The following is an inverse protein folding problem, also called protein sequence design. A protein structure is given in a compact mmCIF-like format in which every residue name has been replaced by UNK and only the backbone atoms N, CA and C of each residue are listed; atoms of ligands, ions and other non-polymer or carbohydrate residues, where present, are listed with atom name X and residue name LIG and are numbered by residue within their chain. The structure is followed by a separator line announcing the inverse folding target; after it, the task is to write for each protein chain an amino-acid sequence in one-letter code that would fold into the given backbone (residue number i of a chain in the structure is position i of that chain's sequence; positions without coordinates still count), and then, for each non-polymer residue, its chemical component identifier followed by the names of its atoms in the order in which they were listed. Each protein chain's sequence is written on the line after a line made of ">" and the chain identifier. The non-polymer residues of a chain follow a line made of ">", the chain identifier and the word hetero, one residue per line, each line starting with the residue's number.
data_IF_126864078703
#
_entry.id   IF_126864078703
#
_cell.length_a   1.000
_cell.length_b   1.000
_cell.length_c   1.000
_cell.angle_alpha   90.00
_cell.angle_beta   90.00
_cell.angle_gamma   90.00
#
_symmetry.space_group_name_H-M   'P 1'
#
loop_
_entity.id
_entity.type
_entity.pdbx_description
1 polymer ?
#
# COMPACT_ATOMS: atom_id res chain seq x y z
N UNK A 1 5.49 -10.83 24.61
CA UNK A 1 5.58 -10.16 24.62
C UNK A 1 5.88 -9.21 23.33
N UNK A 2 4.47 -8.77 22.87
CA UNK A 2 4.86 -8.37 21.30
C UNK A 2 5.87 -7.10 21.38
N UNK A 3 6.95 -7.49 20.87
CA UNK A 3 7.97 -6.33 20.12
C UNK A 3 7.55 -5.98 19.05
N UNK A 4 7.32 -4.24 19.01
CA UNK A 4 7.31 -3.45 18.07
C UNK A 4 7.68 -3.55 16.63
N UNK A 5 7.32 -4.19 15.54
CA UNK A 5 8.32 -3.77 14.16
C UNK A 5 8.46 -2.26 13.96
N UNK A 6 9.83 -1.73 13.90
CA UNK A 6 9.68 -0.24 13.32
C UNK A 6 9.97 0.18 12.17
N UNK A 7 9.39 0.56 11.73
CA UNK A 7 9.81 1.14 10.37
C UNK A 7 9.98 2.63 10.26
N UNK A 8 11.56 3.22 9.98
CA UNK A 8 11.91 4.54 10.32
C UNK A 8 12.32 4.88 8.97
N UNK A 9 11.34 5.95 7.95
CA UNK A 9 11.48 6.47 7.33
C UNK A 9 12.26 8.10 7.73
N UNK A 10 13.40 8.23 7.10
CA UNK A 10 13.61 9.62 6.98
C UNK A 10 13.82 10.29 5.65
N UNK A 11 13.14 11.05 5.43
CA UNK A 11 13.20 11.85 4.13
C UNK A 11 14.18 12.50 4.41
N UNK A 12 15.98 12.47 3.85
CA UNK A 12 16.84 13.20 3.71
C UNK A 12 16.53 14.81 3.71
N UNK A 13 15.89 15.74 4.80
CA UNK A 13 15.69 16.81 4.85
C UNK A 13 16.64 17.56 4.51
N UNK A 14 16.90 18.83 3.92
CA UNK A 14 17.99 19.66 4.03
C UNK A 14 18.66 20.31 5.23
N UNK A 15 18.16 19.96 6.19
CA UNK A 15 18.20 20.51 7.53
C UNK A 15 20.10 20.39 7.96
N UNK A 16 20.38 19.18 6.98
CA UNK A 16 22.22 18.95 7.75
C UNK A 16 23.31 20.06 6.92
N UNK A 17 22.66 20.87 5.91
CA UNK A 17 23.73 21.36 5.03
C UNK A 17 23.35 22.38 4.35
N UNK A 18 22.14 23.01 4.89
CA UNK A 18 21.78 24.44 4.27
C UNK A 18 21.14 25.00 2.88
N UNK A 19 20.93 23.76 2.18
CA UNK A 19 20.43 23.45 0.78
C UNK A 19 18.85 24.02 0.81
N UNK A 20 18.14 24.78 -0.49
CA UNK A 20 17.14 24.97 0.16
C UNK A 20 16.31 23.69 -0.06
N UNK A 21 15.06 23.88 0.46
CA UNK A 21 14.23 22.47 1.18
C UNK A 21 13.35 22.35 -0.17
N UNK A 22 13.57 23.04 -1.41
CA UNK A 22 12.89 23.19 -2.61
C UNK A 22 13.96 22.86 -3.88
N UNK A 23 14.77 22.02 -4.06
CA UNK A 23 15.54 21.98 -5.42
C UNK A 23 14.53 21.89 -6.70
N UNK A 24 15.09 21.83 -7.81
CA UNK A 24 14.47 21.36 -9.14
C UNK A 24 14.27 19.98 -9.12
N UNK A 25 15.69 19.27 -9.38
CA UNK A 25 15.88 17.89 -8.96
C UNK A 25 14.56 17.27 -7.55
N UNK A 26 14.61 17.57 -6.93
CA UNK A 26 13.46 16.92 -6.02
C UNK A 26 12.09 16.77 -6.47
N UNK A 27 11.88 18.42 -6.95
CA UNK A 27 10.57 18.41 -7.38
C UNK A 27 10.20 17.57 -8.79
N UNK A 28 11.04 17.59 -9.49
CA UNK A 28 10.96 16.26 -10.52
C UNK A 28 11.10 15.15 -10.68
N UNK A 29 11.58 14.56 -9.52
CA UNK A 29 11.60 13.13 -9.23
C UNK A 29 10.22 12.88 -8.50
N UNK A 30 9.62 14.18 -7.52
CA UNK A 30 8.32 14.05 -7.10
C UNK A 30 7.34 13.95 -7.86
N UNK A 31 6.93 14.44 -9.03
CA UNK A 31 6.17 14.42 -9.73
C UNK A 31 6.44 13.12 -10.83
N UNK A 32 7.47 12.72 -10.94
CA UNK A 32 7.45 11.48 -11.64
C UNK A 32 7.45 10.28 -10.53
N UNK A 33 7.41 10.10 -9.50
CA UNK A 33 7.09 9.02 -8.55
C UNK A 33 5.36 9.25 -8.32
N UNK A 34 5.25 9.95 -8.33
CA UNK A 34 3.52 10.59 -8.81
C UNK A 34 2.78 9.68 -10.02
N UNK A 35 3.65 9.70 -10.86
CA UNK A 35 3.04 10.02 -12.58
C UNK A 35 3.14 7.90 -12.14
N UNK A 36 4.36 7.78 -12.07
CA UNK A 36 4.69 6.10 -12.02
C UNK A 36 3.36 5.30 -11.10
N UNK A 37 2.95 6.23 -10.41
CA UNK A 37 1.91 5.63 -9.34
C UNK A 37 0.69 5.66 -10.31
N UNK A 38 0.39 6.45 -10.83
CA UNK A 38 -0.97 6.95 -11.35
C UNK A 38 -1.01 5.89 -12.76
N UNK A 39 0.29 5.68 -13.50
CA UNK A 39 0.25 4.57 -14.25
C UNK A 39 0.04 3.14 -14.12
N UNK A 40 0.58 2.61 -12.88
CA UNK A 40 0.36 2.00 -11.96
C UNK A 40 -0.91 1.07 -11.41
N UNK A 41 -1.56 2.26 -11.08
CA UNK A 41 -3.03 2.64 -10.93
C UNK A 41 -3.99 2.34 -12.64
N UNK A 42 -3.38 3.29 -13.50
CA UNK A 42 -3.96 2.36 -14.69
C UNK A 42 -4.02 1.13 -15.26
N UNK A 43 -2.44 1.13 -15.02
CA UNK A 43 -2.05 -0.40 -15.62
C UNK A 43 -3.36 -1.59 -14.72
N UNK A 44 -3.09 -1.68 -13.47
CA UNK A 44 -3.78 -2.18 -12.52
C UNK A 44 -5.42 -2.44 -12.98
N UNK A 45 -5.94 -1.54 -13.22
CA UNK A 45 -7.41 -0.91 -13.45
C UNK A 45 -7.65 -1.61 -14.82
N UNK A 46 -6.48 -1.61 -15.79
CA UNK A 46 -6.87 -2.43 -17.14
C UNK A 46 -6.95 -3.61 -16.94
N UNK A 47 -5.94 -4.40 -16.09
CA UNK A 47 -5.76 -5.60 -15.81
C UNK A 47 -6.90 -6.57 -14.87
N UNK A 48 -7.80 -5.40 -13.92
CA UNK A 48 -8.87 -5.71 -13.72
C UNK A 48 -9.92 -6.08 -14.39
N UNK A 49 -10.63 -5.38 -15.08
CA UNK A 49 -10.91 -5.37 -16.33
C UNK A 49 -10.89 -6.32 -16.96
N UNK A 50 -9.68 -6.93 -17.91
CA UNK A 50 -9.47 -7.76 -18.71
C UNK A 50 -9.52 -9.64 -17.71
N UNK A 51 -9.34 -9.12 -16.45
CA UNK A 51 -9.75 -10.51 -16.04
C UNK A 51 -10.50 -10.86 -15.29
N UNK A 52 -12.44 -9.75 -15.92
CA UNK A 52 -13.65 -9.62 -15.42
C UNK A 52 -14.21 -10.89 -16.09
N UNK A 53 -13.62 -11.04 -17.20
CA UNK A 53 -14.53 -12.56 -18.16
C UNK A 53 -13.67 -13.19 -17.79
N UNK A 54 -12.42 -13.86 -17.26
CA UNK A 54 -11.62 -14.96 -16.90
C UNK A 54 -12.24 -16.18 -16.03
N UNK A 55 -12.38 -17.52 -16.64
CA UNK A 55 -13.59 -17.97 -15.41
C UNK A 55 -12.73 -18.64 -14.52
N UNK A 56 -12.05 -17.88 -13.89
CA UNK A 56 -11.42 -18.20 -12.82
C UNK A 56 -11.78 -18.00 -11.08
N UNK A 57 -11.72 -18.30 -10.22
CA UNK A 57 -12.04 -17.95 -9.13
C UNK A 57 -11.64 -16.60 -8.27
N UNK A 58 -12.74 -16.08 -7.93
CA UNK A 58 -12.45 -14.47 -7.77
C UNK A 58 -11.55 -13.87 -6.71
N UNK A 59 -11.09 -14.99 -5.34
CA UNK A 59 -10.05 -14.91 -4.71
C UNK A 59 -8.64 -15.20 -5.64
N UNK A 60 -8.62 -16.08 -6.60
CA UNK A 60 -7.36 -15.89 -6.94
C UNK A 60 -6.85 -14.82 -8.23
N UNK A 61 -8.04 -14.27 -8.34
CA UNK A 61 -7.61 -12.64 -9.17
C UNK A 61 -7.59 -11.56 -8.49
N UNK A 62 -7.68 -11.97 -6.99
CA UNK A 62 -7.72 -10.70 -5.75
C UNK A 62 -6.08 -10.96 -5.73
N UNK A 63 -5.91 -12.30 -5.10
CA UNK A 63 -4.51 -12.75 -4.64
C UNK A 63 -3.46 -12.18 -6.07
N UNK A 64 -3.66 -12.24 -6.93
CA UNK A 64 -3.32 -11.78 -8.45
C UNK A 64 -2.96 -10.24 -8.45
N UNK A 65 -4.26 -9.69 -8.11
CA UNK A 65 -4.07 -7.99 -8.04
C UNK A 65 -3.07 -7.44 -6.74
N UNK A 66 -3.43 -8.08 -5.22
CA UNK A 66 -2.57 -7.74 -4.18
C UNK A 66 -1.36 -7.79 -4.42
N UNK A 67 -0.71 -9.09 -5.04
CA UNK A 67 0.51 -9.42 -5.78
C UNK A 67 0.86 -7.89 -6.41
N UNK A 68 0.19 -7.68 -7.34
CA UNK A 68 1.09 -6.71 -8.52
C UNK A 68 0.86 -5.41 -7.97
N UNK A 69 -0.26 -5.25 -6.75
CA UNK A 69 0.10 -3.90 -6.24
C UNK A 69 1.51 -4.16 -5.47
N UNK A 70 1.78 -5.12 -4.40
CA UNK A 70 2.78 -4.94 -3.59
C UNK A 70 4.13 -4.74 -4.67
N UNK A 71 4.49 -5.79 -5.60
CA UNK A 71 5.44 -5.51 -7.20
C UNK A 71 5.18 -3.73 -7.15
N UNK A 72 4.35 -3.12 -7.39
CA UNK A 72 4.49 -1.95 -8.42
C UNK A 72 4.85 -0.89 -7.15
N UNK A 73 4.11 -0.88 -6.06
CA UNK A 73 4.61 -0.39 -4.70
C UNK A 73 6.31 -0.49 -4.61
N UNK A 74 6.72 -1.73 -4.38
CA UNK A 74 8.21 -1.69 -4.16
C UNK A 74 8.98 -1.34 -4.97
N UNK A 75 8.50 -1.36 -6.79
CA UNK A 75 9.20 -0.91 -7.34
C UNK A 75 9.18 0.74 -7.46
N UNK A 76 8.34 2.00 -7.05
CA UNK A 76 8.03 3.17 -6.79
C UNK A 76 9.39 3.52 -5.59
N UNK A 77 9.31 2.51 -4.70
CA UNK A 77 9.83 2.70 -3.68
C UNK A 77 11.55 2.66 -3.77
N UNK A 78 11.80 1.87 -4.73
CA UNK A 78 13.30 1.22 -5.11
C UNK A 78 13.81 2.69 -6.02
N UNK A 79 12.44 3.34 -6.90
CA UNK A 79 12.66 4.83 -7.56
C UNK A 79 12.76 6.09 -6.98
N UNK A 80 12.51 5.92 -5.30
CA UNK A 80 12.29 6.53 -4.32
C UNK A 80 13.59 6.73 -4.01
N UNK A 81 14.34 7.42 -4.50
CA UNK A 81 16.07 7.68 -3.91
C UNK A 81 16.00 8.41 -2.63
N UNK A 82 15.01 9.55 -2.96
CA UNK A 82 15.49 11.19 -1.90
C UNK A 82 14.75 9.81 -0.66
N UNK A 83 14.19 8.41 -0.78
CA UNK A 83 13.89 8.08 0.70
C UNK A 83 14.58 7.07 0.98
N UNK A 84 15.60 7.57 2.47
CA UNK A 84 16.32 6.99 3.45
C UNK A 84 15.27 5.86 3.73
N UNK A 85 15.55 4.62 3.44
CA UNK A 85 14.56 3.44 3.65
C UNK A 85 15.64 2.43 5.22
N UNK A 86 15.23 2.50 6.47
CA UNK A 86 15.88 1.53 7.25
C UNK A 86 14.59 0.80 7.23
N UNK A 87 14.86 -0.71 7.64
CA UNK A 87 14.06 -2.00 7.96
C UNK A 87 14.28 -2.65 9.30
N UNK A 88 14.22 -1.99 10.66
CA UNK A 88 14.63 -3.07 11.47
C UNK A 88 13.78 -3.89 12.19
N UNK A 89 13.77 -4.75 11.92
CA UNK A 89 12.68 -6.28 12.08
C UNK A 89 13.85 -7.18 13.09
N UNK A 90 13.64 -6.59 14.33
CA UNK A 90 14.28 -7.25 15.56
C UNK A 90 13.36 -8.71 15.84
N UNK A 91 11.99 -9.02 15.93
CA UNK A 91 11.15 -10.09 15.74
C UNK A 91 11.71 -11.08 14.46
N UNK A 92 12.48 -10.85 14.07
CA UNK A 92 12.58 -11.55 12.18
C UNK A 92 10.90 -11.73 11.57
N UNK A 93 10.46 -11.11 12.05
CA UNK A 93 8.86 -11.29 11.74
C UNK A 93 8.42 -11.43 10.27
N UNK A 94 7.59 -12.36 10.11
CA UNK A 94 7.69 -12.76 8.47
C UNK A 94 5.98 -12.40 7.55
N UNK A 95 5.28 -11.85 8.45
CA UNK A 95 3.78 -12.15 8.42
C UNK A 95 3.20 -13.52 7.81
N UNK A 96 3.51 -14.70 8.56
CA UNK A 96 2.99 -15.42 8.43
C UNK A 96 1.94 -16.07 8.97
N UNK A 97 1.23 -15.51 10.08
CA UNK A 97 -0.22 -15.07 10.76
C UNK A 97 -0.21 -13.66 10.64
N UNK A 98 -1.75 -13.47 11.05
CA UNK A 98 -2.58 -12.38 11.49
C UNK A 98 -2.53 -11.84 12.04
N UNK A 99 -1.91 -10.60 11.77
CA UNK A 99 -1.82 -8.96 12.40
C UNK A 99 -2.12 -8.07 12.34
N UNK A 100 -2.32 -7.00 13.46
CA UNK A 100 -2.93 -5.99 13.38
C UNK A 100 -1.43 -5.09 13.02
N UNK A 101 -1.35 -4.18 11.84
CA UNK A 101 -0.37 -3.30 11.76
C UNK A 101 -0.95 -2.16 12.35
N UNK A 102 -0.25 -0.86 12.82
CA UNK A 102 -1.01 0.26 13.62
C UNK A 102 0.49 1.36 12.90
N UNK A 103 0.43 2.13 11.83
CA UNK A 103 1.09 2.99 11.58
C UNK A 103 0.98 4.34 12.06
N UNK A 104 1.83 5.30 12.60
CA UNK A 104 1.73 6.49 12.15
C UNK A 104 1.69 6.99 11.06
N UNK A 105 0.81 7.30 10.72
CA UNK A 105 0.47 7.53 8.99
C UNK A 105 0.18 9.09 8.43
N UNK A 106 1.95 9.75 8.02
CA UNK A 106 1.60 11.03 7.55
C UNK A 106 2.04 11.52 6.44
N UNK A 107 2.46 10.63 5.38
CA UNK A 107 2.45 10.62 4.18
C UNK A 107 2.00 9.60 3.24
N UNK A 108 1.66 10.15 1.86
CA UNK A 108 1.86 9.09 0.87
C UNK A 108 2.27 7.54 0.51
N UNK A 109 3.77 7.95 1.06
CA UNK A 109 5.01 6.94 1.47
C UNK A 109 4.47 6.07 2.01
N UNK A 110 4.37 6.18 3.03
CA UNK A 110 3.47 5.20 4.52
C UNK A 110 2.75 4.05 3.50
N UNK A 111 1.67 4.37 2.78
CA UNK A 111 0.80 3.48 1.98
C UNK A 111 1.69 2.84 1.33
N UNK A 112 2.66 3.18 0.25
CA UNK A 112 3.13 2.73 -0.76
C UNK A 112 4.28 1.41 -0.13
N UNK A 113 4.67 1.54 1.63
CA UNK A 113 5.51 1.06 2.64
C UNK A 113 4.85 0.17 2.79
N UNK A 114 3.58 0.08 3.40
CA UNK A 114 2.69 -0.83 3.61
C UNK A 114 2.24 -1.72 3.24
N UNK A 115 1.83 -1.25 1.66
CA UNK A 115 1.34 -2.63 0.77
C UNK A 115 2.78 -3.30 -0.12
N UNK A 116 3.86 -2.41 0.24
CA UNK A 116 5.29 -3.45 -0.07
C UNK A 116 5.53 -4.39 0.62
N UNK A 117 5.44 -4.82 1.94
CA UNK A 117 5.59 -5.41 2.55
C UNK A 117 4.85 -6.98 2.38
N UNK A 118 3.77 -7.05 2.57
CA UNK A 118 3.27 -8.47 1.91
C UNK A 118 1.61 -8.06 1.06
N UNK A 119 1.44 -9.14 0.20
CA UNK A 119 0.50 -9.11 -0.76
C UNK A 119 -1.24 -9.50 0.02
N UNK A 120 -1.06 -10.05 1.41
CA UNK A 120 -2.42 -10.35 2.19
C UNK A 120 -2.30 -9.26 2.88
N UNK A 121 -2.06 -7.78 2.95
CA UNK A 121 -2.60 -6.52 3.76
C UNK A 121 -3.35 -6.23 2.99
N UNK A 122 -4.34 -5.82 3.95
CA UNK A 122 -5.54 -5.35 4.03
C UNK A 122 -5.29 -4.12 4.85
N UNK A 123 -5.91 -3.43 4.18
CA UNK A 123 -6.07 -1.73 4.38
C UNK A 123 -7.35 -0.86 4.89
N UNK A 124 -7.79 -0.71 6.14
CA UNK A 124 -8.78 0.62 5.85
C UNK A 124 -8.41 1.77 5.60
N UNK A 125 -9.90 2.30 4.64
CA UNK A 125 -9.45 3.31 3.65
C UNK A 125 -10.70 4.51 4.47
N UNK A 126 -10.63 5.80 4.25
CA UNK A 126 -11.38 6.27 4.49
C UNK A 126 -12.30 7.10 3.50
N UNK A 127 -13.10 7.85 3.35
CA UNK A 127 -14.48 8.07 2.46
C UNK A 127 -13.41 8.45 1.10
N UNK A 128 -12.65 9.64 1.45
CA UNK A 128 -11.98 10.14 0.30
C UNK A 128 -10.77 8.89 -0.94
N UNK A 129 -10.16 8.76 -0.23
CA UNK A 129 -9.54 6.99 -0.78
C UNK A 129 -10.82 6.24 -1.36
N UNK A 130 -11.81 5.58 -1.17
CA UNK A 130 -12.60 5.17 -1.11
C UNK A 130 -13.78 5.09 -2.47
N UNK A 131 -13.70 6.33 -2.68
CA UNK A 131 -14.48 7.58 -3.95
C UNK A 131 -13.31 7.75 -4.73
N UNK A 132 -12.14 7.70 -4.48
CA UNK A 132 -10.93 8.28 -5.66
C UNK A 132 -11.15 7.59 -6.81
N UNK A 133 -11.25 8.20 -7.52
CA UNK A 133 -11.39 7.94 -9.52
C UNK A 133 -10.10 6.85 -9.88
N UNK A 134 -9.25 7.44 -9.24
CA UNK A 134 -8.20 6.38 -10.07
C UNK A 134 -7.79 5.09 -9.14
N UNK A 135 -7.72 5.09 -7.29
CA UNK A 135 -7.32 3.83 -6.84
C UNK A 135 -8.62 3.31 -6.56
N UNK A 136 -9.91 4.03 -6.57
CA UNK A 136 -10.97 3.30 -5.60
C UNK A 136 -11.31 2.31 -6.23
N UNK A 137 -11.26 1.95 -7.74
CA UNK A 137 -11.84 0.78 -8.16
C UNK A 137 -11.08 -0.50 -7.94
N UNK A 138 -9.59 -0.19 -7.26
CA UNK A 138 -8.72 -1.20 -7.09
C UNK A 138 -9.48 -1.99 -6.09
N UNK A 139 -9.05 -1.12 -4.83
CA UNK A 139 -9.19 -0.96 -3.63
C UNK A 139 -10.48 -1.93 -3.53
N UNK A 140 -11.70 -1.24 -3.73
CA UNK A 140 -13.15 -2.44 -3.88
C UNK A 140 -12.76 -3.68 -4.56
N UNK A 141 -11.74 -3.71 -5.71
CA UNK A 141 -11.85 -5.04 -6.17
C UNK A 141 -11.33 -6.32 -4.93
N UNK A 142 -9.82 -5.59 -4.23
CA UNK A 142 -9.52 -6.27 -3.88
C UNK A 142 -9.66 -6.38 -2.24
N UNK A 143 -11.07 -6.25 -1.56
CA UNK A 143 -11.65 -6.05 -0.90
C UNK A 143 -11.19 -5.35 0.29
N UNK A 144 -10.43 -4.33 0.52
CA UNK A 144 -10.10 -3.48 1.66
C UNK A 144 -11.05 -2.78 2.17
N UNK A 145 -11.39 -2.31 3.25
CA UNK A 145 -12.49 -1.75 3.96
C UNK A 145 -12.47 -0.45 4.00
N UNK A 146 -13.69 0.25 4.21
CA UNK A 146 -14.42 1.44 4.20
C UNK A 146 -14.60 2.01 5.57
N UNK A 147 -14.39 2.60 6.49
CA UNK A 147 -14.58 3.39 7.78
C UNK A 147 -15.74 3.62 8.00
N UNK A 148 -16.70 4.02 6.82
CA UNK A 148 -18.29 4.38 6.49
C UNK A 148 -18.94 3.09 6.32
N UNK A 149 -18.46 1.54 6.59
CA UNK A 149 -19.41 1.00 6.89
C UNK A 149 -19.79 0.06 7.84
N UNK A 150 -20.86 0.03 8.43
CA UNK A 150 -21.00 -0.53 9.49
C UNK A 150 -20.16 -1.51 10.71
N UNK A 151 -20.32 -1.39 11.65
CA UNK A 151 -18.97 -2.03 12.06
C UNK A 151 -18.92 -3.46 12.68
N UNK A 152 -20.23 -4.09 12.55
CA UNK A 152 -20.48 -5.41 12.43
C UNK A 152 -20.28 -6.18 10.97
N UNK A 153 -20.39 -5.07 9.94
CA UNK A 153 -20.01 -5.92 8.61
C UNK A 153 -18.83 -5.82 7.99
N UNK A 154 -18.41 -4.89 8.98
CA UNK A 154 -16.55 -4.76 8.39
C UNK A 154 -16.00 -5.91 9.33
N UNK A 155 -16.00 -6.38 10.68
CA UNK A 155 -15.56 -7.35 11.56
C UNK A 155 -15.98 -8.33 11.14
N UNK A 156 -17.11 -8.89 10.41
CA UNK A 156 -17.30 -10.29 9.66
C UNK A 156 -16.95 -9.99 8.22
N UNK A 157 -16.43 -9.09 7.53
CA UNK A 157 -16.09 -9.35 6.19
C UNK A 157 -13.98 -9.68 6.67
N UNK A 158 -13.79 -9.37 7.89
CA UNK A 158 -12.41 -9.18 8.37
C UNK A 158 -12.02 -10.46 8.99
N UNK A 159 -12.94 -11.03 9.67
CA UNK A 159 -12.90 -12.73 10.06
C UNK A 159 -12.91 -13.51 8.69
N UNK A 160 -13.87 -13.49 7.91
CA UNK A 160 -13.94 -14.15 6.34
C UNK A 160 -12.54 -14.14 5.78
N UNK A 161 -11.98 -13.21 5.87
CA UNK A 161 -10.40 -12.88 5.16
C UNK A 161 -9.44 -13.47 5.81
N UNK A 162 -9.46 -13.26 7.27
CA UNK A 162 -8.22 -13.69 8.38
C UNK A 162 -8.71 -15.29 7.54
N UNK A 163 -9.63 -16.12 8.23
CA UNK A 163 -9.37 -17.81 7.55
C UNK A 163 -9.08 -18.04 6.09
N UNK A 164 -9.27 -16.96 5.26
CA UNK A 164 -8.49 -17.45 3.64
C UNK A 164 -7.00 -16.67 4.09
N UNK A 165 -6.56 -16.56 5.17
CA UNK A 165 -5.25 -16.39 4.93
C UNK A 165 -4.42 -15.49 4.74
N UNK A 166 -5.53 -13.99 4.83
CA UNK A 166 -4.67 -13.05 5.10
C UNK A 166 -4.26 -12.08 6.35
#
# INVERSE_FOLDING_TARGET
>A
TIQPLIFRFFIAGPASKGLPPYTLIGLIRTVLLFLLFFIGCIVLRILIILLYPVPVRKSSKQRLVCRLIQITCKGILLLATAVKKEHINKTNERFEQPAIIIANHQSFIDILVLLSLSSKILMVTNHWVWHSPFFGAIIRYVDFYYIGEGYEQYMERMRKKVKEGY
#
